data_IF_968038694241
#
_entry.id   IF_968038694241
#
_cell.length_a   1.000
_cell.length_b   1.000
_cell.length_c   1.000
_cell.angle_alpha   90.00
_cell.angle_beta   90.00
_cell.angle_gamma   90.00
#
_symmetry.space_group_name_H-M   'P 1'
#
loop_
_entity.id
_entity.type
_entity.pdbx_description
1 polymer ?
#
# COMPACT_ATOMS: atom_id res chain seq x y z
N UNK A 1 -28.81 -11.54 12.91
CA UNK A 1 -28.03 -11.19 12.08
C UNK A 1 -27.94 -10.98 10.78
N UNK A 2 -29.41 -10.92 10.21
CA UNK A 2 -29.20 -10.84 8.66
C UNK A 2 -29.38 -9.00 8.21
N UNK A 3 -30.44 -8.64 9.36
CA UNK A 3 -30.64 -7.03 9.78
C UNK A 3 -29.42 -6.79 9.41
N UNK A 4 -28.15 -6.81 10.77
CA UNK A 4 -26.80 -6.00 10.53
C UNK A 4 -26.27 -6.13 9.10
N UNK A 5 -26.11 -7.18 8.63
CA UNK A 5 -25.50 -7.76 7.10
C UNK A 5 -25.87 -6.38 6.57
N UNK A 6 -27.65 -5.91 6.66
CA UNK A 6 -27.95 -5.26 5.12
C UNK A 6 -27.51 -3.77 6.07
N UNK A 7 -27.75 -3.10 6.95
CA UNK A 7 -27.06 -2.10 7.59
C UNK A 7 -25.72 -1.86 7.22
N UNK A 8 -25.19 -3.18 7.61
CA UNK A 8 -23.38 -3.09 6.89
C UNK A 8 -23.06 -2.66 5.68
N UNK A 9 -24.09 -3.17 4.88
CA UNK A 9 -24.07 -3.18 3.30
C UNK A 9 -24.26 -2.16 3.26
N UNK A 10 -24.90 -1.57 3.38
CA UNK A 10 -26.02 0.42 3.05
C UNK A 10 -24.90 1.10 3.41
N UNK A 11 -24.36 0.87 4.86
CA UNK A 11 -23.18 2.35 5.28
C UNK A 11 -22.12 1.91 4.31
N UNK A 12 -21.69 0.88 3.69
CA UNK A 12 -20.49 0.74 2.35
C UNK A 12 -20.73 0.66 0.97
N UNK A 13 -22.14 1.30 1.19
CA UNK A 13 -22.86 2.29 -0.17
C UNK A 13 -23.51 0.77 -1.20
N UNK A 14 -23.51 -0.37 -0.93
CA UNK A 14 -24.29 -1.48 -1.30
C UNK A 14 -25.87 -1.16 -2.11
N UNK A 15 -25.79 -1.07 -3.25
CA UNK A 15 -27.44 -0.84 -3.43
C UNK A 15 -28.42 -1.83 -3.41
N UNK A 16 -29.90 -1.14 -3.06
CA UNK A 16 -30.32 -2.53 -2.95
C UNK A 16 -30.19 -3.36 -2.07
N UNK A 17 -29.54 -3.13 -0.67
CA UNK A 17 -29.00 -4.19 0.29
C UNK A 17 -29.37 -5.41 0.27
N UNK A 18 -30.81 -5.34 0.75
CA UNK A 18 -31.60 -6.46 1.13
C UNK A 18 -31.96 -7.67 -0.27
N UNK A 19 -31.71 -7.25 -1.73
CA UNK A 19 -31.65 -7.99 -2.76
C UNK A 19 -30.08 -8.98 -2.94
N UNK A 20 -29.19 -7.87 -3.12
CA UNK A 20 -28.06 -7.93 -2.83
C UNK A 20 -27.16 -9.13 -1.84
N UNK A 21 -27.29 -9.41 -0.75
CA UNK A 21 -27.53 -10.05 0.46
C UNK A 21 -27.80 -11.91 -0.12
N UNK A 22 -28.93 -11.56 -0.86
CA UNK A 22 -28.88 -12.84 -1.50
C UNK A 22 -28.59 -13.52 -2.26
N UNK A 23 -27.45 -12.96 -2.97
CA UNK A 23 -27.47 -12.57 -4.38
C UNK A 23 -25.52 -13.90 -3.72
N UNK A 24 -24.62 -14.36 -4.92
CA UNK A 24 -23.80 -15.06 -4.86
C UNK A 24 -22.52 -13.84 -5.34
N UNK A 25 -21.26 -14.25 -5.12
CA UNK A 25 -20.37 -13.27 -5.48
C UNK A 25 -20.07 -13.26 -7.00
N UNK A 26 -20.42 -14.39 -7.58
CA UNK A 26 -20.22 -14.01 -9.05
C UNK A 26 -21.21 -12.95 -9.80
N UNK A 27 -22.43 -12.66 -8.97
CA UNK A 27 -23.26 -12.37 -9.40
C UNK A 27 -23.20 -10.16 -9.04
N UNK A 28 -22.17 -10.19 -8.75
CA UNK A 28 -21.67 -8.73 -8.47
C UNK A 28 -20.90 -8.49 -8.94
N UNK A 29 -20.65 -7.24 -9.39
CA UNK A 29 -19.53 -6.39 -9.52
C UNK A 29 -18.18 -6.64 -8.89
N UNK A 30 -17.17 -6.14 -9.47
CA UNK A 30 -16.28 -6.49 -8.15
C UNK A 30 -16.12 -5.11 -7.28
N UNK A 31 -16.35 -4.57 -7.71
CA UNK A 31 -16.06 -3.27 -6.32
C UNK A 31 -17.37 -3.58 -5.55
N UNK A 32 -18.07 -4.41 -5.67
CA UNK A 32 -19.70 -4.61 -5.18
C UNK A 32 -19.14 -5.90 -3.82
N UNK A 33 -18.29 -6.35 -4.59
CA UNK A 33 -17.64 -8.24 -3.95
C UNK A 33 -16.80 -7.08 -2.17
N UNK A 34 -15.87 -5.99 -3.39
CA UNK A 34 -14.64 -5.37 -2.41
C UNK A 34 -15.83 -4.59 -1.28
N UNK A 35 -16.54 -4.02 -1.76
CA UNK A 35 -17.39 -3.36 -0.66
C UNK A 35 -18.16 -4.38 0.23
N UNK A 36 -18.45 -5.38 0.00
CA UNK A 36 -18.86 -6.54 0.74
C UNK A 36 -17.88 -7.47 1.35
N UNK A 37 -16.80 -7.30 1.49
CA UNK A 37 -15.76 -7.80 2.26
C UNK A 37 -15.23 -6.86 3.51
N UNK A 38 -15.27 -5.17 2.96
CA UNK A 38 -15.30 -4.16 3.90
C UNK A 38 -16.05 -4.40 4.95
N UNK A 39 -17.11 -4.31 4.15
CA UNK A 39 -18.65 -4.58 5.56
C UNK A 39 -18.68 -5.63 6.67
N UNK A 40 -18.42 -7.06 5.92
CA UNK A 40 -17.65 -7.97 6.21
C UNK A 40 -16.88 -8.32 7.69
N UNK A 41 -15.72 -7.16 7.39
CA UNK A 41 -14.41 -7.07 8.09
C UNK A 41 -15.07 -6.02 9.39
N UNK A 42 -15.75 -5.26 8.90
CA UNK A 42 -16.90 -4.11 9.89
C UNK A 42 -17.77 -5.05 11.19
N UNK A 43 -17.93 -5.89 10.65
CA UNK A 43 -19.01 -6.92 12.07
C UNK A 43 -18.72 -6.78 13.39
N UNK A 44 -17.51 -7.38 12.83
CA UNK A 44 -16.54 -7.14 14.47
C UNK A 44 -16.26 -5.10 15.63
N UNK A 45 -16.69 -4.82 14.53
CA UNK A 45 -16.12 -3.50 14.97
C UNK A 45 -14.82 -3.29 15.32
N UNK A 46 -13.59 -3.49 14.49
CA UNK A 46 -12.60 -3.68 14.69
C UNK A 46 -12.12 -2.65 15.38
N UNK A 47 -10.54 -2.01 15.90
CA UNK A 47 -9.67 -0.61 15.82
C UNK A 47 -8.90 -1.03 14.92
N UNK A 48 -8.23 -1.49 13.70
CA UNK A 48 -7.51 -2.16 13.13
C UNK A 48 -8.50 -2.72 11.90
N UNK A 49 -8.22 -2.01 10.64
CA UNK A 49 -8.31 -2.61 9.51
C UNK A 49 -7.33 -2.83 8.61
N UNK A 50 -7.20 -4.30 8.20
CA UNK A 50 -5.92 -4.72 7.56
C UNK A 50 -6.45 -5.26 5.74
N UNK A 51 -6.08 -3.97 5.55
CA UNK A 51 -6.38 -4.22 3.81
C UNK A 51 -5.28 -4.30 2.37
N UNK A 52 -5.60 -5.54 2.10
CA UNK A 52 -4.20 -6.02 1.52
C UNK A 52 -4.52 -5.67 -0.10
N UNK A 53 -3.97 -5.16 -0.83
CA UNK A 53 -4.43 -4.91 -1.64
C UNK A 53 -5.49 -4.69 -2.37
N UNK A 54 -6.25 -3.88 -1.60
CA UNK A 54 -7.58 -3.19 -1.70
C UNK A 54 -8.74 -3.30 -3.09
N UNK A 55 -7.51 -2.76 -4.13
CA UNK A 55 -8.16 -2.30 -5.34
C UNK A 55 -7.62 -2.35 -6.29
N UNK A 56 -6.72 -3.79 -6.30
CA UNK A 56 -6.36 -4.58 -7.61
C UNK A 56 -7.62 -5.50 -7.99
N UNK A 57 -7.27 -4.98 -9.33
CA UNK A 57 -8.31 -5.45 -10.42
C UNK A 57 -9.12 -5.06 -10.81
N UNK A 58 -10.16 -3.52 -10.10
CA UNK A 58 -11.17 -2.68 -10.05
C UNK A 58 -10.09 -1.50 -11.32
N UNK A 59 -11.16 -0.98 -11.74
CA UNK A 59 -11.28 -0.14 -12.51
C UNK A 59 -10.55 1.42 -11.89
N UNK A 60 -10.13 2.85 -12.08
CA UNK A 60 -9.75 3.83 -11.35
C UNK A 60 -10.77 4.38 -10.95
N UNK A 61 -11.91 4.51 -11.31
CA UNK A 61 -13.14 4.63 -10.96
C UNK A 61 -13.83 4.16 -9.56
N UNK A 62 -13.94 2.93 -9.80
CA UNK A 62 -14.08 2.44 -8.78
C UNK A 62 -13.05 2.13 -7.23
N UNK A 63 -11.69 2.03 -7.88
CA UNK A 63 -10.92 2.35 -7.00
C UNK A 63 -10.84 3.32 -5.93
N UNK A 64 -11.11 4.92 -6.94
CA UNK A 64 -11.24 5.73 -5.90
C UNK A 64 -12.11 5.87 -5.25
N UNK A 65 -13.24 5.28 -5.30
CA UNK A 65 -14.41 5.18 -4.52
C UNK A 65 -14.00 4.34 -3.16
N UNK A 66 -13.44 3.07 -3.29
CA UNK A 66 -12.72 2.42 -2.79
C UNK A 66 -12.21 2.80 -1.18
N UNK A 67 -11.04 3.72 -1.99
CA UNK A 67 -10.04 4.27 -1.33
C UNK A 67 -11.00 5.78 -0.67
N UNK A 68 -11.87 5.97 -0.98
CA UNK A 68 -12.56 7.41 -0.25
C UNK A 68 -13.94 6.76 0.69
N UNK A 69 -14.09 5.31 0.39
CA UNK A 69 -15.15 4.70 1.42
C UNK A 69 -13.93 4.36 2.71
N UNK A 70 -12.77 3.67 2.02
CA UNK A 70 -11.47 3.58 3.69
C UNK A 70 -11.11 4.73 4.65
N UNK A 71 -11.21 5.98 4.12
CA UNK A 71 -11.04 7.26 4.49
C UNK A 71 -12.56 7.59 5.51
N UNK A 72 -13.81 7.79 5.07
CA UNK A 72 -14.61 8.06 5.51
C UNK A 72 -14.91 7.09 6.80
N UNK A 73 -14.67 5.83 6.49
CA UNK A 73 -14.79 4.65 7.53
C UNK A 73 -14.09 4.68 8.22
N UNK A 74 -12.41 5.44 8.53
CA UNK A 74 -11.55 5.74 9.17
C UNK A 74 -11.54 6.53 10.27
N UNK A 75 -12.33 7.68 9.25
CA UNK A 75 -12.79 9.14 10.23
C UNK A 75 -14.02 8.59 11.00
N UNK A 76 -15.00 8.30 10.65
CA UNK A 76 -15.97 8.31 11.03
C UNK A 76 -16.15 6.84 12.54
N UNK A 77 -15.43 5.87 11.96
CA UNK A 77 -15.36 5.11 13.55
C UNK A 77 -14.39 4.81 14.17
N UNK A 78 -13.21 5.88 14.00
CA UNK A 78 -11.87 6.08 14.93
C UNK A 78 -10.92 4.94 14.12
N UNK A 79 -11.38 4.19 13.55
CA UNK A 79 -10.53 2.76 12.99
C UNK A 79 -9.27 3.22 12.10
N UNK A 80 -8.40 2.17 12.97
CA UNK A 80 -7.30 2.41 11.97
C UNK A 80 -7.28 1.46 10.78
N UNK A 81 -6.55 2.32 10.12
CA UNK A 81 -6.34 1.33 8.29
C UNK A 81 -4.60 0.81 8.36
N UNK A 82 -4.09 -0.41 8.35
CA UNK A 82 -3.29 -0.48 7.69
C UNK A 82 -3.37 -1.23 6.25
N UNK A 83 -2.84 -0.41 5.23
CA UNK A 83 -2.99 -0.22 3.38
C UNK A 83 -1.86 -1.24 3.16
N UNK A 84 -1.97 -2.02 2.77
CA UNK A 84 -0.65 -2.39 1.51
C UNK A 84 -1.25 -2.66 0.18
N UNK A 85 -0.16 -1.89 -0.19
CA UNK A 85 -0.85 -1.82 -2.16
C UNK A 85 0.91 -1.41 -2.67
N UNK A 86 0.74 -1.44 -3.88
CA UNK A 86 2.08 -0.89 -4.36
C UNK A 86 1.79 0.00 -5.60
N UNK A 87 0.91 0.50 -5.53
CA UNK A 87 0.20 1.58 -6.18
C UNK A 87 0.60 2.94 -5.11
N UNK A 88 2.16 3.92 -5.42
CA UNK A 88 2.40 4.99 -4.93
C UNK A 88 1.79 5.93 -5.09
N UNK A 89 0.58 5.81 -6.16
CA UNK A 89 -0.15 7.30 -6.46
C UNK A 89 -1.47 6.70 -5.32
N UNK A 90 -1.64 6.15 -4.72
CA UNK A 90 -2.66 5.74 -3.50
C UNK A 90 -2.05 5.87 -2.28
N UNK A 91 -1.20 5.32 -2.24
CA UNK A 91 -0.06 5.69 -0.94
C UNK A 91 -0.22 7.34 -0.91
N UNK A 92 -0.02 8.29 -1.70
CA UNK A 92 0.19 9.65 -1.93
C UNK A 92 -0.78 10.21 -1.49
N UNK A 93 -2.15 9.74 -1.71
CA UNK A 93 -3.59 10.14 -1.49
C UNK A 93 -4.14 10.13 -0.30
N UNK A 94 -3.90 8.99 0.28
CA UNK A 94 -4.31 8.67 1.93
C UNK A 94 -3.37 8.12 2.79
N UNK A 95 -2.61 7.90 2.70
CA UNK A 95 -1.79 7.94 3.70
C UNK A 95 -0.88 8.81 4.66
N UNK A 96 -1.17 8.41 5.58
CA UNK A 96 -0.48 9.36 7.21
C UNK A 96 0.85 9.28 7.22
N UNK A 97 1.20 7.52 7.25
CA UNK A 97 2.75 7.10 7.51
C UNK A 97 3.10 5.82 6.26
N UNK A 98 4.21 5.66 5.88
CA UNK A 98 4.20 4.70 5.26
C UNK A 98 5.59 4.19 5.26
N UNK A 99 5.51 2.51 5.42
CA UNK A 99 7.18 1.84 5.39
C UNK A 99 6.96 1.00 4.10
N UNK A 100 7.98 1.74 3.53
CA UNK A 100 8.92 0.96 2.43
C UNK A 100 9.34 -0.75 2.84
N UNK A 101 9.22 -1.39 1.85
CA UNK A 101 9.21 -2.55 2.11
C UNK A 101 10.09 -3.03 0.74
N UNK A 102 11.01 -4.11 1.21
CA UNK A 102 11.73 -4.56 -0.32
C UNK A 102 12.43 -5.64 0.47
N UNK A 103 12.30 -7.07 -0.49
CA UNK A 103 12.66 -8.41 -0.14
C UNK A 103 12.54 -8.55 1.28
N UNK A 104 11.03 -8.46 1.57
CA UNK A 104 10.64 -8.82 3.37
C UNK A 104 10.84 -7.97 4.47
N UNK A 105 11.64 -7.01 4.09
CA UNK A 105 11.98 -6.19 5.16
C UNK A 105 11.75 -4.85 5.16
N UNK A 106 11.06 -3.90 6.11
CA UNK A 106 10.98 -2.49 5.71
C UNK A 106 12.46 -2.05 6.02
N UNK A 107 12.70 -1.21 4.55
CA UNK A 107 13.77 -0.07 4.24
C UNK A 107 13.72 1.20 4.81
N UNK A 108 12.85 1.45 4.50
CA UNK A 108 12.26 3.16 4.81
C UNK A 108 10.96 3.34 5.72
N UNK A 109 10.67 3.94 6.65
CA UNK A 109 9.58 4.47 7.44
C UNK A 109 9.50 5.83 7.39
N UNK A 110 8.59 6.73 7.08
CA UNK A 110 8.40 8.02 7.47
C UNK A 110 7.03 8.69 7.36
N UNK A 111 6.64 10.06 7.24
CA UNK A 111 5.20 10.50 6.95
C UNK A 111 5.12 10.42 5.58
N UNK A 112 3.77 10.46 4.83
CA UNK A 112 4.16 10.33 3.08
C UNK A 112 4.94 11.91 2.67
N UNK A 113 4.97 13.08 3.43
CA UNK A 113 5.27 14.01 3.01
C UNK A 113 6.70 14.03 2.79
N UNK A 114 7.73 12.97 3.66
CA UNK A 114 8.89 12.87 3.87
C UNK A 114 9.37 11.62 3.09
N UNK A 115 8.62 10.92 2.60
CA UNK A 115 9.07 9.35 2.00
C UNK A 115 8.79 9.93 0.23
N UNK A 116 8.06 10.59 0.14
CA UNK A 116 8.08 11.71 -1.37
C UNK A 116 9.01 12.56 -1.33
N UNK A 117 9.29 13.27 -0.56
CA UNK A 117 10.29 14.64 -1.05
C UNK A 117 11.35 14.50 -0.77
N UNK A 118 11.93 13.71 0.73
CA UNK A 118 13.36 13.39 1.09
C UNK A 118 13.72 11.67 1.10
N UNK A 119 13.38 10.62 0.22
CA UNK A 119 13.48 10.01 0.33
C UNK A 119 14.91 9.36 0.74
N UNK A 120 15.44 8.72 2.21
CA UNK A 120 16.84 8.47 2.16
C UNK A 120 17.35 6.87 1.96
N UNK A 121 16.52 6.12 1.75
CA UNK A 121 16.74 4.68 0.73
C UNK A 121 16.76 4.58 -0.24
N UNK A 122 18.01 4.42 -0.65
CA UNK A 122 18.00 4.47 -2.83
C UNK A 122 17.55 3.65 -3.14
N UNK A 123 16.60 2.40 -2.62
CA UNK A 123 15.46 1.63 -3.13
C UNK A 123 14.42 2.74 -3.40
N UNK A 124 14.03 2.83 -2.11
CA UNK A 124 12.55 4.43 -2.11
C UNK A 124 12.91 5.21 -3.30
N UNK A 125 13.86 5.61 -3.24
CA UNK A 125 14.22 6.66 -4.47
C UNK A 125 13.91 5.95 -5.85
N UNK A 126 15.00 5.66 -6.07
CA UNK A 126 14.39 4.68 -7.62
C UNK A 126 12.75 4.13 -7.65
N UNK A 127 12.72 3.55 -6.73
CA UNK A 127 10.86 3.26 -6.75
C UNK A 127 9.98 4.67 -6.97
N UNK A 128 10.34 5.76 -6.82
CA UNK A 128 9.75 7.01 -6.88
C UNK A 128 10.31 7.57 -8.41
N UNK A 129 11.21 7.53 -9.01
CA UNK A 129 11.60 7.24 -10.22
C UNK A 129 11.12 6.55 -11.22
N UNK A 130 10.66 5.80 -10.72
CA UNK A 130 9.80 4.74 -11.98
C UNK A 130 7.92 5.17 -12.00
N UNK A 131 7.86 5.99 -11.12
CA UNK A 131 6.53 6.71 -11.03
C UNK A 131 6.49 7.62 -12.55
N UNK A 132 5.26 7.02 -13.55
CA UNK A 132 4.89 7.84 -14.29
C UNK A 132 4.25 9.18 -13.91
N UNK A 133 5.07 10.24 -14.82
CA UNK A 133 4.67 11.49 -14.26
C UNK A 133 4.78 12.35 -15.77
N UNK A 134 3.25 13.34 -15.58
CA UNK A 134 2.43 14.45 -16.90
C UNK A 134 3.01 14.96 -17.20
N UNK A 135 4.60 15.19 -16.52
CA UNK A 135 5.20 16.58 -16.99
C UNK A 135 6.93 16.25 -17.68
N UNK A 136 6.36 14.68 -17.91
CA UNK A 136 7.48 14.32 -18.71
C UNK A 136 7.55 14.38 -20.40
N UNK A 137 8.33 14.58 -20.84
CA UNK A 137 8.05 14.32 -22.48
C UNK A 137 7.61 12.86 -23.15
N UNK A 138 6.48 13.24 -24.10
CA UNK A 138 6.21 11.81 -24.87
C UNK A 138 7.03 11.32 -25.11
N UNK A 139 7.14 9.45 -24.95
CA UNK A 139 8.33 8.94 -25.42
C UNK A 139 9.30 8.72 -24.54
N UNK A 140 9.77 9.38 -23.55
CA UNK A 140 10.61 9.33 -22.84
C UNK A 140 11.22 7.30 -22.26
N UNK A 141 12.05 7.11 -22.05
CA UNK A 141 12.53 6.03 -21.57
C UNK A 141 11.94 6.15 -20.33
N UNK A 142 10.91 4.65 -19.74
CA UNK A 142 10.83 5.07 -17.73
C UNK A 142 11.94 4.61 -17.36
N UNK A 143 12.28 5.14 -16.35
CA UNK A 143 13.18 4.32 -15.38
C UNK A 143 13.38 3.44 -14.27
N UNK A 144 14.00 2.22 -14.98
CA UNK A 144 13.36 0.93 -14.34
C UNK A 144 15.11 0.75 -13.64
N UNK A 145 14.29 0.07 -12.26
CA UNK A 145 15.47 -0.84 -11.33
C UNK A 145 16.06 -1.98 -12.01
N UNK A 146 17.11 -2.06 -12.40
CA UNK A 146 17.58 -2.92 -12.69
C UNK A 146 17.76 -4.34 -11.83
N UNK A 147 18.25 -5.92 -12.63
CA UNK A 147 18.10 -6.69 -11.63
C UNK A 147 16.69 -7.28 -11.37
N UNK A 148 17.07 -8.53 -10.53
CA UNK A 148 15.98 -8.92 -9.98
C UNK A 148 15.54 -9.23 -8.35
N UNK A 149 14.70 -8.59 -7.99
CA UNK A 149 13.87 -8.86 -6.55
C UNK A 149 14.64 -10.44 -6.22
N UNK A 150 15.56 -10.17 -4.99
CA UNK A 150 16.06 -11.56 -4.09
C UNK A 150 14.65 -12.53 -4.01
N UNK A 151 14.80 -14.10 -4.04
CA UNK A 151 14.32 -14.94 -4.35
C UNK A 151 13.68 -14.96 -2.96
N UNK A 152 12.16 -15.84 -2.72
CA UNK A 152 12.04 -16.03 -0.87
C UNK A 152 13.33 -16.84 -0.20
N UNK A 153 13.71 -17.87 -0.92
CA UNK A 153 14.69 -18.88 -0.24
C UNK A 153 16.41 -17.52 0.07
N UNK A 154 16.22 -16.78 -0.58
CA UNK A 154 17.75 -15.75 -0.46
C UNK A 154 17.70 -15.67 1.06
N UNK A 155 18.89 -16.29 1.93
CA UNK A 155 19.10 -15.80 3.26
C UNK A 155 20.51 -14.75 3.37
N UNK A 156 20.54 -14.02 1.99
CA UNK A 156 21.40 -12.69 2.52
C UNK A 156 21.30 -12.08 4.30
N UNK A 157 22.32 -12.04 5.02
CA UNK A 157 22.17 -11.81 6.19
C UNK A 157 22.58 -10.15 6.00
N UNK A 158 23.21 -9.64 4.93
CA UNK A 158 23.20 -7.92 4.54
C UNK A 158 22.01 -7.05 4.25
N UNK A 159 22.04 -6.10 3.30
CA UNK A 159 21.20 -5.04 2.76
C UNK A 159 20.60 -6.45 1.48
N UNK A 160 19.40 -6.41 1.67
CA UNK A 160 18.28 -7.25 0.09
C UNK A 160 18.68 -6.43 -1.07
N UNK A 161 18.62 -5.26 -0.83
CA UNK A 161 18.67 -4.61 -1.91
C UNK A 161 20.73 -4.19 -2.59
N UNK A 162 21.13 -4.66 -1.98
CA UNK A 162 22.79 -4.41 -1.76
C UNK A 162 23.29 -5.05 -3.33
N UNK A 163 22.51 -5.93 -4.09
CA UNK A 163 23.15 -5.84 -5.40
C UNK A 163 22.28 -5.19 -6.67
N UNK A 164 21.41 -4.32 -6.27
CA UNK A 164 20.71 -3.55 -7.30
C UNK A 164 21.05 -2.24 -6.84
N UNK A 165 21.70 -1.71 -5.86
CA UNK A 165 22.04 -0.79 -5.04
C UNK A 165 23.37 0.24 -5.78
N UNK A 166 23.27 1.50 -6.64
CA UNK A 166 24.08 2.18 -7.38
C UNK A 166 25.38 2.68 -6.07
N UNK A 167 24.58 2.96 -4.52
CA UNK A 167 25.75 3.41 -3.35
C UNK A 167 25.73 2.30 -2.65
N UNK A 168 25.96 1.07 -2.95
CA UNK A 168 26.41 -0.37 -1.98
C UNK A 168 28.01 0.07 -1.35
N UNK A 169 28.08 0.23 -0.55
CA UNK A 169 29.70 -0.01 0.33
C UNK A 169 29.65 -1.19 0.92
N UNK A 170 31.12 -1.80 1.09
CA UNK A 170 31.29 -3.15 1.89
C UNK A 170 30.19 -2.87 3.00
N UNK A 171 29.57 -2.27 4.03
CA UNK A 171 28.99 -2.40 5.34
C UNK A 171 27.41 -2.76 5.20
N UNK A 172 27.19 -2.92 3.55
CA UNK A 172 25.92 -3.35 3.25
C UNK A 172 25.72 -4.61 3.33
N UNK A 173 27.18 -5.23 3.45
CA UNK A 173 27.01 -6.93 3.81
C UNK A 173 26.33 -7.67 4.78
N UNK A 174 26.74 -6.69 5.74
CA UNK A 174 26.30 -6.83 7.32
C UNK A 174 24.65 -6.47 6.96
N UNK A 175 23.87 -6.52 7.84
CA UNK A 175 22.49 -5.95 8.13
C UNK A 175 22.09 -4.55 8.75
N UNK A 176 21.83 -3.74 7.95
CA UNK A 176 21.40 -1.69 8.10
C UNK A 176 20.19 -2.22 9.18
N UNK A 177 20.16 -1.77 10.02
CA UNK A 177 19.44 -1.22 11.27
C UNK A 177 18.92 0.11 10.92
N UNK A 178 17.60 0.24 11.26
CA UNK A 178 16.09 0.96 10.68
C UNK A 178 16.61 1.58 11.97
N UNK A 179 16.93 3.24 11.09
CA UNK A 179 17.30 4.08 11.96
C UNK A 179 16.27 4.82 13.37
N UNK A 180 16.36 5.27 14.55
CA UNK A 180 15.46 5.39 15.44
C UNK A 180 14.18 6.64 15.17
N UNK A 181 13.33 6.62 15.78
CA UNK A 181 12.26 7.38 14.91
C UNK A 181 11.31 7.48 14.38
N UNK A 182 10.60 8.83 13.80
CA UNK A 182 9.28 8.53 12.78
C UNK A 182 10.06 8.48 11.50
N UNK A 183 10.67 9.40 10.84
CA UNK A 183 11.58 8.93 10.26
C UNK A 183 12.38 7.91 9.84
N UNK A 184 12.74 6.78 9.14
CA UNK A 184 14.02 6.24 8.93
C UNK A 184 13.99 5.28 8.62
N UNK A 185 15.90 5.68 7.60
CA UNK A 185 16.29 4.58 6.61
C UNK A 185 17.30 3.00 6.99
N UNK A 186 17.02 1.81 6.88
CA UNK A 186 17.98 0.84 7.44
C UNK A 186 18.89 1.19 5.58
N UNK A 187 19.79 1.79 5.95
CA UNK A 187 20.72 2.08 5.05
C UNK A 187 22.49 2.45 5.85
N UNK A 188 23.39 2.18 5.22
CA UNK A 188 24.83 2.36 6.07
C UNK A 188 24.76 3.72 4.98
N UNK A 189 24.49 3.98 3.88
CA UNK A 189 24.84 5.57 2.93
C UNK A 189 23.77 5.50 2.26
N UNK A 190 22.93 6.45 3.15
CA UNK A 190 21.45 7.27 2.93
C UNK A 190 21.78 8.22 2.15
N UNK A 191 20.55 8.73 1.40
CA UNK A 191 20.69 9.69 0.12
C UNK A 191 20.89 11.33 1.37
#
# INVERSE_FOLDING_TARGET
>A
AFSKAIELMERVGIPQPEIRAKQLPYELSGGMCQRAMIASALVSKPKLLIADEPTTALDVTVQAQILQLLSELSSELGLSVLLITHDMGVVAEIADDVSVMYGGRIVERGSVENIFALPHHPYTQMLLQTLPRVDRPRKEELFTISGSVPSPGDQRRGCRFFPRCDRAVDDCKERPVLLPGVDGAACFSPL
#
